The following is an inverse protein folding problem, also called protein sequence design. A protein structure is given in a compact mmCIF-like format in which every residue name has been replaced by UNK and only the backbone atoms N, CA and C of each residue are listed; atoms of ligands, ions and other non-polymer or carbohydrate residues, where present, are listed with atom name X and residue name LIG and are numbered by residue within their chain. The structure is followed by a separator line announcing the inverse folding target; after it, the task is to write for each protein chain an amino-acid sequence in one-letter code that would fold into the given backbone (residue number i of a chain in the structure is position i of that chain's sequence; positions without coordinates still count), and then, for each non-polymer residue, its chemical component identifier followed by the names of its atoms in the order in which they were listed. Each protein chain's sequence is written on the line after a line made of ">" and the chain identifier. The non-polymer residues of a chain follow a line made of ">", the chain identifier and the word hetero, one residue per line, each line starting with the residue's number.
data_IF_458113017953
#
_entry.id   IF_458113017953
#
_cell.length_a   1.000
_cell.length_b   1.000
_cell.length_c   1.000
_cell.angle_alpha   90.00
_cell.angle_beta   90.00
_cell.angle_gamma   90.00
#
_symmetry.space_group_name_H-M   'P 1'
#
loop_
_entity.id
_entity.type
_entity.pdbx_description
1 polymer ?
#
# COMPACT_ATOMS: atom_id res chain seq x y z
N UNK A 1 17.34 -35.16 62.76
CA UNK A 1 16.45 -35.44 61.35
C UNK A 1 15.12 -34.57 61.69
N UNK A 2 14.40 -34.38 60.49
CA UNK A 2 14.61 -34.12 59.09
C UNK A 2 14.21 -32.79 59.16
N UNK A 3 14.53 -32.72 57.70
CA UNK A 3 14.90 -31.39 56.45
C UNK A 3 14.18 -30.04 56.68
N UNK A 4 14.36 -28.86 56.37
CA UNK A 4 13.38 -27.70 55.64
C UNK A 4 13.83 -28.21 54.27
N UNK A 5 12.45 -27.77 53.56
CA UNK A 5 12.31 -27.45 52.19
C UNK A 5 11.34 -26.33 51.89
N UNK A 6 12.02 -25.28 51.44
CA UNK A 6 11.96 -23.70 51.55
C UNK A 6 11.64 -24.19 49.79
N UNK A 7 10.65 -24.15 48.86
CA UNK A 7 10.33 -24.21 47.50
C UNK A 7 10.82 -22.71 47.30
N UNK A 8 11.93 -22.38 46.25
CA UNK A 8 12.33 -21.14 45.68
C UNK A 8 11.35 -20.96 44.62
N UNK A 9 10.10 -20.08 44.57
CA UNK A 9 10.21 -19.87 43.37
C UNK A 9 10.54 -19.42 42.17
N UNK A 10 10.37 -20.17 41.36
CA UNK A 10 11.76 -20.24 40.22
C UNK A 10 10.82 -18.95 38.72
N UNK A 11 10.99 -17.60 39.87
CA UNK A 11 10.24 -16.83 38.00
C UNK A 11 11.05 -16.61 36.96
N UNK A 12 10.33 -17.86 36.05
CA UNK A 12 11.11 -17.64 34.56
C UNK A 12 10.55 -16.34 34.04
N UNK A 13 11.91 -15.56 33.49
CA UNK A 13 11.89 -14.60 33.13
C UNK A 13 11.25 -14.33 31.78
N UNK A 14 10.55 -13.62 31.50
CA UNK A 14 9.91 -13.34 30.20
C UNK A 14 10.78 -13.10 28.85
N UNK A 15 10.99 -14.35 28.51
CA UNK A 15 11.85 -14.12 26.93
C UNK A 15 10.52 -13.49 25.95
N UNK A 16 11.34 -12.23 25.64
CA UNK A 16 10.78 -11.21 24.70
C UNK A 16 11.45 -12.05 23.39
N UNK A 17 10.66 -12.46 22.93
CA UNK A 17 10.63 -13.49 21.99
C UNK A 17 9.81 -12.61 21.33
N UNK A 18 10.13 -11.41 19.89
CA UNK A 18 9.14 -10.95 19.47
C UNK A 18 8.71 -12.34 18.46
N UNK A 19 7.30 -12.39 18.79
CA UNK A 19 6.97 -13.62 17.66
C UNK A 19 6.74 -12.68 16.47
N UNK A 20 7.53 -13.71 15.33
CA UNK A 20 7.35 -13.78 14.24
C UNK A 20 6.53 -13.23 13.13
N UNK A 21 4.90 -13.34 14.05
CA UNK A 21 3.60 -12.77 13.32
C UNK A 21 3.68 -11.28 13.76
N UNK A 22 4.29 -10.66 14.63
CA UNK A 22 4.22 -9.05 14.85
C UNK A 22 4.99 -8.80 13.50
N UNK A 23 5.95 -8.96 12.85
CA UNK A 23 6.51 -8.05 11.60
C UNK A 23 5.87 -8.19 10.42
N UNK A 24 4.75 -8.89 10.45
CA UNK A 24 3.87 -8.72 9.02
C UNK A 24 2.65 -7.89 8.94
N UNK A 25 2.25 -7.38 10.47
CA UNK A 25 1.22 -6.64 10.80
C UNK A 25 0.90 -6.01 10.20
N UNK A 26 -0.50 -5.62 9.35
CA UNK A 26 -1.12 -4.11 8.58
C UNK A 26 -2.17 -3.98 9.62
N UNK A 27 -1.96 -2.49 10.11
CA UNK A 27 -2.81 -1.97 11.10
C UNK A 27 -3.37 -0.62 10.42
N UNK A 28 -4.62 -0.87 10.37
CA UNK A 28 -5.36 0.34 9.51
C UNK A 28 -4.98 1.58 11.01
N UNK A 29 -4.46 2.90 10.46
CA UNK A 29 -3.83 3.88 10.92
C UNK A 29 -4.79 5.22 10.69
N UNK A 30 -4.29 6.41 11.54
CA UNK A 30 -4.70 7.66 11.61
C UNK A 30 -3.52 8.65 11.35
N UNK A 31 -2.05 8.15 11.49
CA UNK A 31 -1.54 8.60 11.96
C UNK A 31 -0.68 9.96 10.34
N UNK A 32 -0.94 8.92 9.40
CA UNK A 32 -0.71 9.75 8.04
C UNK A 32 -1.40 11.28 8.29
N UNK A 33 -0.65 12.30 7.40
CA UNK A 33 -1.70 13.44 7.40
C UNK A 33 -3.11 13.44 6.23
N UNK A 34 -2.51 11.86 5.30
CA UNK A 34 -3.53 11.66 4.80
C UNK A 34 -4.81 10.88 4.79
N UNK A 35 -6.49 11.62 3.91
CA UNK A 35 -7.35 10.48 4.87
C UNK A 35 -8.13 10.16 3.84
N UNK A 36 -8.51 9.00 4.17
CA UNK A 36 -9.32 8.13 3.03
C UNK A 36 -10.81 8.72 2.88
N UNK A 37 -10.83 8.72 1.80
CA UNK A 37 -11.88 9.68 0.99
C UNK A 37 -11.29 11.02 0.03
N UNK A 38 -9.92 11.28 0.82
CA UNK A 38 -9.23 12.26 -0.31
C UNK A 38 -9.41 12.12 -1.57
N UNK A 39 -9.02 12.98 -2.68
CA UNK A 39 -9.26 13.14 -4.11
C UNK A 39 -7.88 13.85 -4.70
N UNK A 40 -7.10 14.24 -4.98
CA UNK A 40 -5.46 14.41 -5.35
C UNK A 40 -5.26 15.17 -6.48
N UNK A 41 -4.97 16.20 -6.86
CA UNK A 41 -4.08 16.33 -8.03
C UNK A 41 -2.51 16.33 -7.92
N UNK A 42 -2.23 15.56 -8.56
CA UNK A 42 -0.60 15.24 -8.61
C UNK A 42 0.28 15.44 -9.59
N UNK A 43 1.63 15.68 -9.78
CA UNK A 43 3.01 15.65 -10.87
C UNK A 43 2.21 14.30 -11.82
N UNK A 44 1.48 14.64 -13.14
CA UNK A 44 0.98 13.50 -13.66
C UNK A 44 2.00 13.61 -14.76
N UNK A 45 2.11 12.24 -15.40
CA UNK A 45 2.61 12.48 -17.04
C UNK A 45 1.89 13.61 -18.11
N UNK A 46 2.53 13.95 -19.19
CA UNK A 46 2.54 14.34 -19.89
C UNK A 46 1.11 14.50 -20.42
N UNK A 47 0.65 13.18 -20.88
CA UNK A 47 -0.50 12.91 -21.45
C UNK A 47 -1.70 13.07 -20.55
N UNK A 48 -1.55 13.04 -19.61
CA UNK A 48 -2.78 12.93 -18.17
C UNK A 48 -3.24 13.90 -17.58
N UNK A 49 -3.12 15.28 -18.27
CA UNK A 49 -2.31 16.30 -17.06
C UNK A 49 -4.29 16.13 -15.78
N UNK A 50 -5.18 15.58 -16.41
CA UNK A 50 -6.16 15.45 -15.25
C UNK A 50 -6.56 14.30 -14.81
N UNK A 51 -5.42 13.75 -14.81
CA UNK A 51 -5.18 12.42 -13.97
C UNK A 51 -5.36 12.82 -12.04
N UNK A 52 -6.01 12.18 -11.13
CA UNK A 52 -6.01 12.16 -9.94
C UNK A 52 -5.55 10.39 -9.54
N UNK A 53 -5.43 10.60 -8.40
CA UNK A 53 -5.46 9.77 -7.33
C UNK A 53 -6.34 9.87 -6.44
N UNK A 54 -6.81 8.49 -5.78
CA UNK A 54 -7.76 8.67 -4.63
C UNK A 54 -7.69 7.85 -3.08
N UNK A 55 -7.00 8.21 -2.17
CA UNK A 55 -6.47 7.65 -0.77
C UNK A 55 -8.05 6.62 -0.71
N UNK A 56 -8.31 5.74 -0.60
CA UNK A 56 -9.06 4.72 -0.12
C UNK A 56 -8.75 3.91 1.53
N UNK A 57 -7.50 3.87 1.39
CA UNK A 57 -7.14 3.10 3.09
C UNK A 57 -5.85 3.45 3.30
N UNK A 58 -5.46 3.45 4.36
CA UNK A 58 -3.97 4.33 4.65
C UNK A 58 -3.82 2.93 6.38
N UNK A 59 -2.45 2.03 5.80
CA UNK A 59 -2.17 1.36 7.01
C UNK A 59 -0.38 1.73 7.29
N UNK A 60 -0.40 0.92 8.30
CA UNK A 60 0.94 0.81 9.08
C UNK A 60 1.38 -0.38 9.32
N UNK A 61 3.21 -0.33 8.74
CA UNK A 61 3.70 -1.64 8.68
C UNK A 61 5.23 -1.66 9.84
N UNK A 62 5.24 -2.38 10.43
CA UNK A 62 6.64 -2.39 11.46
C UNK A 62 7.48 -2.11 10.64
N UNK A 63 7.49 -2.78 9.10
CA UNK A 63 8.70 -2.75 8.14
C UNK A 63 9.03 -1.16 7.15
N UNK A 64 7.83 -1.01 6.85
CA UNK A 64 7.63 -0.12 6.00
C UNK A 64 6.85 1.40 5.92
N UNK A 65 6.56 1.43 7.53
CA UNK A 65 6.33 2.78 8.03
C UNK A 65 4.49 2.58 7.48
N UNK A 66 4.14 3.57 7.55
CA UNK A 66 2.42 4.51 7.01
C UNK A 66 2.47 3.84 5.49
N UNK A 67 1.55 3.18 4.79
CA UNK A 67 1.54 2.69 3.55
C UNK A 67 0.53 3.85 3.22
N UNK A 68 0.24 4.26 2.38
CA UNK A 68 -1.02 4.79 1.83
C UNK A 68 -1.49 3.98 0.29
N UNK A 69 -2.40 3.45 0.60
CA UNK A 69 -3.20 2.81 -0.94
C UNK A 69 -4.58 4.22 -1.58
N UNK A 70 -4.14 3.59 -3.01
CA UNK A 70 -4.54 4.69 -4.18
C UNK A 70 -5.09 3.86 -4.92
N UNK A 71 -5.70 4.82 -5.27
CA UNK A 71 -6.54 4.04 -6.84
C UNK A 71 -6.08 5.47 -7.56
N UNK A 72 -5.66 5.22 -8.68
CA UNK A 72 -5.57 6.11 -9.87
C UNK A 72 -6.21 6.28 -11.08
N UNK A 73 -6.74 7.13 -11.18
CA UNK A 73 -8.15 7.54 -11.92
C UNK A 73 -7.53 8.44 -13.90
N UNK A 74 -8.44 8.05 -14.70
CA UNK A 74 -8.06 9.88 -15.79
C UNK A 74 -7.00 9.40 -16.88
N UNK A 75 -6.37 8.04 -16.76
CA UNK A 75 -5.21 7.64 -17.57
C UNK A 75 -5.45 7.25 -18.62
N UNK A 76 -4.30 6.66 -19.47
CA UNK A 76 -4.76 6.95 -20.83
C UNK A 76 -3.39 5.57 -21.39
N UNK A 77 -3.22 4.43 -20.25
CA UNK A 77 -2.20 3.41 -20.37
C UNK A 77 -2.80 2.18 -21.37
N UNK A 78 -1.77 2.37 -22.00
CA UNK A 78 -1.55 1.01 -23.21
C UNK A 78 -2.27 -0.62 -22.21
N UNK A 79 -2.93 -1.50 -22.92
CA UNK A 79 -3.37 -2.86 -22.43
C UNK A 79 -3.53 -3.19 -23.28
N UNK A 80 -2.52 -4.53 -23.55
CA UNK A 80 -3.02 -5.29 -24.62
C UNK A 80 -4.04 -6.80 -24.33
N UNK A 81 -4.18 -6.82 -23.21
CA UNK A 81 -5.12 -7.25 -22.45
C UNK A 81 -6.54 -6.82 -22.65
N UNK A 82 -6.84 -5.67 -22.50
CA UNK A 82 -8.37 -4.88 -22.26
C UNK A 82 -8.44 -5.07 -24.22
N UNK A 83 -9.99 -5.19 -23.88
CA UNK A 83 -10.83 -4.91 -25.57
C UNK A 83 -10.30 -3.96 -26.08
N UNK A 84 -10.85 -2.95 -25.44
CA UNK A 84 -10.11 -1.29 -26.14
C UNK A 84 -8.85 -1.21 -26.19
N UNK A 85 -7.71 -2.22 -25.82
CA UNK A 85 -6.35 -1.55 -25.90
C UNK A 85 -5.42 -1.03 -25.21
N UNK A 86 -7.21 -0.39 -24.18
CA UNK A 86 -6.16 0.00 -23.38
C UNK A 86 -6.79 0.31 -21.68
N UNK A 87 -6.25 1.33 -20.65
CA UNK A 87 -6.77 1.23 -19.76
C UNK A 87 -6.81 2.84 -19.15
N UNK A 88 -8.19 3.18 -18.48
CA UNK A 88 -7.78 4.58 -17.97
C UNK A 88 -8.01 4.80 -16.21
N UNK A 89 -7.83 3.86 -15.31
CA UNK A 89 -7.81 3.60 -14.29
C UNK A 89 -6.68 2.59 -13.70
N UNK A 90 -5.39 2.96 -12.56
CA UNK A 90 -5.39 1.67 -11.67
C UNK A 90 -6.06 1.44 -10.26
N UNK A 91 -6.57 0.24 -9.91
CA UNK A 91 -7.44 0.15 -9.23
C UNK A 91 -7.24 0.17 -7.73
N UNK A 92 -5.25 0.00 -7.56
CA UNK A 92 -4.81 -0.30 -6.91
C UNK A 92 -3.77 0.14 -6.50
N UNK A 93 -3.22 0.80 -5.58
CA UNK A 93 -1.35 0.95 -5.53
C UNK A 93 -0.65 1.66 -4.40
N UNK A 94 0.11 0.72 -3.60
CA UNK A 94 0.39 0.94 -2.50
C UNK A 94 1.80 1.71 -2.62
N UNK A 95 1.76 2.77 -1.82
CA UNK A 95 2.80 3.50 -1.43
C UNK A 95 3.20 4.70 -0.63
N UNK A 96 4.57 4.34 -0.50
CA UNK A 96 5.49 4.89 0.68
C UNK A 96 4.45 6.38 1.18
N UNK A 97 4.27 6.88 2.44
CA UNK A 97 3.95 8.35 2.51
C UNK A 97 4.31 9.04 2.01
N UNK A 98 5.74 9.24 1.72
CA UNK A 98 7.13 10.35 1.53
C UNK A 98 7.03 10.17 -0.47
N UNK A 99 5.98 8.79 -0.75
CA UNK A 99 6.39 9.01 -2.10
C UNK A 99 4.82 10.04 -2.63
N UNK A 100 3.89 9.49 -1.99
CA UNK A 100 2.68 10.81 -1.87
C UNK A 100 3.00 12.15 -2.01
N UNK A 101 3.81 12.54 -0.76
CA UNK A 101 4.14 13.68 -0.55
C UNK A 101 5.07 14.69 -1.70
N UNK A 102 6.00 13.82 -2.68
CA UNK A 102 7.00 13.97 -3.39
C UNK A 102 6.12 14.85 -4.62
N UNK A 103 4.48 13.84 -4.38
CA UNK A 103 3.93 13.85 -5.99
C UNK A 103 2.65 14.93 -5.91
N UNK A 104 2.17 15.03 -4.66
CA UNK A 104 0.77 15.45 -4.66
C UNK A 104 0.77 16.83 -4.99
N UNK A 105 -0.18 17.81 -5.62
CA UNK A 105 0.33 19.28 -5.60
C UNK A 105 -1.21 19.92 -5.05
N UNK A 106 -2.19 19.26 -4.88
CA UNK A 106 -3.61 20.11 -4.63
C UNK A 106 -4.41 18.95 -4.14
N UNK A 107 -5.53 19.19 -3.07
CA UNK A 107 -6.54 18.82 -2.39
C UNK A 107 -7.64 18.87 -3.50
N UNK A 108 -8.43 18.10 -4.37
CA UNK A 108 -9.63 18.23 -5.08
C UNK A 108 -10.85 17.95 -4.56
N UNK A 109 -11.04 16.92 -3.71
CA UNK A 109 -11.93 16.22 -2.78
C UNK A 109 -11.86 15.86 -1.32
N UNK A 110 -12.70 15.77 -0.33
CA UNK A 110 -12.44 15.24 0.73
C UNK A 110 -13.59 14.32 0.68
N UNK A 111 -13.76 13.46 1.45
CA UNK A 111 -15.13 12.21 1.50
C UNK A 111 -15.76 11.49 0.22
N UNK A 112 -14.87 11.27 -0.72
CA UNK A 112 -15.03 10.60 -1.78
C UNK A 112 -15.51 9.30 -1.39
N UNK A 113 -16.63 9.04 -1.59
CA UNK A 113 -17.00 7.21 -1.07
C UNK A 113 -16.22 6.26 -1.68
N UNK A 114 -15.24 5.52 -1.09
CA UNK A 114 -14.90 3.91 -1.11
C UNK A 114 -16.07 3.04 -1.50
N UNK A 115 -15.89 2.75 -2.58
CA UNK A 115 -16.71 1.42 -2.55
C UNK A 115 -15.82 0.03 -2.54
N UNK A 116 -16.64 -1.07 -2.78
CA UNK A 116 -15.65 -2.32 -2.72
C UNK A 116 -14.86 -2.47 -3.93
N UNK A 117 -15.23 -1.80 -4.87
CA UNK A 117 -14.43 -1.68 -6.33
C UNK A 117 -12.63 -1.58 -6.21
N UNK A 118 -12.56 -0.77 -5.29
CA UNK A 118 -10.81 -0.25 -4.60
C UNK A 118 -10.40 -1.50 -3.71
N UNK A 119 -11.01 -2.00 -3.37
CA UNK A 119 -10.55 -3.33 -2.57
C UNK A 119 -10.41 -4.94 -3.41
N UNK A 120 -10.74 -4.83 -4.61
CA UNK A 120 -10.15 -6.02 -5.53
C UNK A 120 -8.50 -6.30 -5.07
N UNK A 121 -8.21 -5.29 -5.78
CA UNK A 121 -6.13 -5.20 -5.91
C UNK A 121 -5.67 -5.35 -4.63
N UNK A 122 -5.99 -4.12 -3.52
CA UNK A 122 -5.94 -4.35 -2.52
C UNK A 122 -5.19 -6.08 -1.93
N UNK A 123 -6.88 -6.54 -1.45
CA UNK A 123 -6.49 -7.85 -0.75
C UNK A 123 -5.62 -9.01 -1.98
N UNK A 124 -5.33 -9.02 -3.17
CA UNK A 124 -4.66 -9.85 -3.59
C UNK A 124 -2.74 -9.33 -3.38
N UNK A 125 -3.00 -7.89 -3.54
CA UNK A 125 -1.36 -7.44 -2.47
C UNK A 125 -1.49 -7.54 -1.37
N UNK A 126 -2.25 -7.61 -0.36
CA UNK A 126 -2.30 -7.94 1.30
C UNK A 126 -1.82 -9.26 0.94
N UNK A 127 -2.30 -10.29 0.75
CA UNK A 127 -1.96 -11.39 0.37
C UNK A 127 -0.62 -11.64 0.40
N UNK A 128 -0.24 -11.43 -0.94
CA UNK A 128 1.49 -11.55 -1.30
C UNK A 128 2.25 -10.51 -0.21
N UNK A 129 1.88 -9.14 0.14
CA UNK A 129 2.57 -8.49 1.22
C UNK A 129 2.87 -9.19 2.33
N UNK A 130 2.17 -9.99 2.95
CA UNK A 130 1.92 -10.48 4.04
C UNK A 130 3.17 -12.06 3.95
N UNK A 131 2.95 -12.47 2.80
CA UNK A 131 3.85 -13.73 2.39
C UNK A 131 5.39 -12.85 2.15
N UNK A 132 5.22 -11.69 1.85
CA UNK A 132 6.75 -11.21 2.09
C UNK A 132 7.17 -11.31 0.30
N UNK A 133 5.72 -11.20 -0.34
CA UNK A 133 6.24 -11.01 -1.76
C UNK A 133 5.50 -9.75 -2.78
N UNK A 134 5.22 -9.07 -1.95
CA UNK A 134 4.72 -7.90 -2.15
C UNK A 134 4.84 -6.84 -1.68
N UNK A 135 5.25 -5.27 -2.79
CA UNK A 135 5.70 -4.47 -1.98
C UNK A 135 5.21 -2.71 -1.96
N UNK A 136 6.07 -2.14 -2.02
CA UNK A 136 4.99 -0.84 -1.54
C UNK A 136 6.22 0.50 -2.84
N UNK A 137 5.17 0.95 -3.23
CA UNK A 137 5.78 1.98 -4.23
C UNK A 137 6.25 3.50 -3.47
N UNK A 138 8.20 3.65 -3.75
CA UNK A 138 8.78 4.67 -3.16
C UNK A 138 9.19 5.67 -3.71
N UNK A 139 9.04 5.35 -5.15
CA UNK A 139 9.27 6.36 -6.01
C UNK A 139 7.86 7.26 -6.52
N UNK A 140 7.70 8.79 -6.96
CA UNK A 140 6.84 9.51 -7.70
C UNK A 140 5.78 8.56 -8.02
N UNK A 141 4.48 9.18 -8.00
CA UNK A 141 3.48 8.70 -8.44
C UNK A 141 3.51 8.14 -10.16
N UNK A 142 4.31 9.56 -10.90
CA UNK A 142 4.23 9.24 -12.24
C UNK A 142 4.92 8.25 -12.79
N UNK A 143 6.00 7.86 -12.11
CA UNK A 143 7.36 6.93 -12.20
C UNK A 143 6.77 5.37 -12.01
N UNK A 144 5.73 5.36 -10.64
CA UNK A 144 4.87 4.15 -10.28
C UNK A 144 3.71 3.45 -11.73
N UNK A 145 2.90 4.81 -12.18
CA UNK A 145 1.74 4.52 -12.85
C UNK A 145 2.90 3.87 -14.54
N UNK A 146 4.13 4.77 -14.41
CA UNK A 146 4.88 4.16 -16.46
C UNK A 146 5.35 3.05 -15.61
N UNK A 147 5.90 2.52 -14.98
CA UNK A 147 6.20 1.20 -14.16
C UNK A 147 4.97 -0.14 -14.63
N UNK A 148 3.93 0.43 -14.04
CA UNK A 148 2.56 -0.50 -14.30
C UNK A 148 2.14 -0.54 -15.41
N UNK A 149 2.55 0.53 -16.69
CA UNK A 149 2.18 0.47 -17.80
C UNK A 149 3.03 -0.40 -18.57
N UNK A 150 4.41 -0.67 -18.25
CA UNK A 150 5.68 -1.12 -18.76
C UNK A 150 5.03 -2.74 -18.22
N UNK A 151 4.83 -2.90 -17.32
CA UNK A 151 4.34 -4.43 -16.89
C UNK A 151 3.53 -4.93 -17.31
N UNK A 152 2.65 -4.08 -17.84
CA UNK A 152 1.29 -4.86 -18.38
C UNK A 152 1.46 -4.84 -19.73
N UNK A 153 2.07 -4.15 -20.47
CA UNK A 153 2.29 -3.60 -21.90
C UNK A 153 3.48 -4.97 -21.98
N UNK A 154 4.57 -5.13 -21.30
CA UNK A 154 5.95 -5.86 -21.79
C UNK A 154 5.51 -7.63 -21.44
N UNK A 155 4.29 -7.85 -20.80
CA UNK A 155 3.39 -8.93 -20.62
C UNK A 155 4.85 -9.76 -19.26
N UNK A 156 6.39 -9.19 -18.83
CA UNK A 156 7.16 -9.66 -17.62
C UNK A 156 6.36 -9.47 -16.76
N UNK A 157 5.59 -10.65 -15.97
CA UNK A 157 5.65 -11.03 -14.73
C UNK A 157 7.44 -11.11 -14.00
N UNK A 158 8.00 -10.07 -13.65
CA UNK A 158 8.88 -10.06 -12.85
C UNK A 158 8.57 -11.09 -11.74
N UNK A 159 9.14 -12.56 -12.06
CA UNK A 159 9.07 -13.86 -10.70
C UNK A 159 9.74 -13.07 -10.15
N UNK A 160 9.61 -13.66 -8.17
CA UNK A 160 10.47 -14.30 -7.52
C UNK A 160 11.18 -12.41 -6.74
#
# INVERSE_FOLDING_TARGET
>A
MKLAAILIGLVTSTSCSMQKDDAAQLTDTRESKYQIGQVWQYKTRPAEPKSTLTIFKVEQSPKDGVIVHVSIDGLQMANPQNLSGASNSIGHMPFAEAAIDSSVTALLKSNQVVTADFMDGYNYWREAFLAGKGGIFSVPVKEAVAYSEETVTTGKRTAE
#
